data_IF_766847429668
#
_entry.id   IF_766847429668
#
_cell.length_a   1.000
_cell.length_b   1.000
_cell.length_c   1.000
_cell.angle_alpha   90.00
_cell.angle_beta   90.00
_cell.angle_gamma   90.00
#
_symmetry.space_group_name_H-M   'P 1'
#
loop_
_entity.id
_entity.type
_entity.pdbx_description
1 polymer ?
#
# COMPACT_ATOMS: atom_id res chain seq x y z
N UNK A 1 -4.97 14.25 -9.96
CA UNK A 1 -4.94 12.50 -9.81
C UNK A 1 -3.71 11.94 -8.49
N UNK A 2 -4.27 11.65 -7.56
CA UNK A 2 -3.47 11.17 -6.41
C UNK A 2 -3.35 10.13 -6.24
N UNK A 3 -2.34 9.19 -5.99
CA UNK A 3 -2.28 7.94 -5.05
C UNK A 3 -3.25 7.64 -4.08
N UNK A 4 -4.19 6.37 -3.77
CA UNK A 4 -5.15 6.01 -2.88
C UNK A 4 -4.48 4.94 -1.92
N UNK A 5 -3.30 5.48 -0.70
CA UNK A 5 -2.78 4.40 -0.07
C UNK A 5 -3.60 4.03 1.21
N UNK A 6 -4.80 4.14 1.21
CA UNK A 6 -5.92 3.73 1.51
C UNK A 6 -6.77 2.08 0.63
N UNK A 7 -6.38 2.59 -0.38
CA UNK A 7 -6.79 1.10 -1.23
C UNK A 7 -6.39 -0.52 -0.86
N UNK A 8 -7.24 -1.20 -1.12
CA UNK A 8 -6.38 -2.87 -0.61
C UNK A 8 -5.60 -2.70 -1.77
N UNK A 9 -5.58 -2.67 -3.03
CA UNK A 9 -4.87 -2.63 -4.11
C UNK A 9 -3.53 -2.41 -4.16
N UNK A 10 -3.38 -1.15 -3.51
CA UNK A 10 -1.78 -0.53 -3.54
C UNK A 10 -1.27 -0.97 -2.53
N UNK A 11 -0.27 -1.15 -3.16
CA UNK A 11 1.04 -2.21 -2.81
C UNK A 11 2.96 -0.84 -2.74
N UNK A 12 3.47 -0.91 -1.29
CA UNK A 12 4.42 0.36 -1.56
C UNK A 12 5.48 -0.98 -0.78
N UNK A 13 6.38 -0.77 -1.68
CA UNK A 13 7.95 -1.41 -1.01
C UNK A 13 8.88 -0.82 -1.34
N UNK A 14 9.89 -0.87 -0.17
CA UNK A 14 11.06 0.31 -0.30
C UNK A 14 12.32 -0.88 -0.19
N UNK A 15 13.12 -0.41 -1.47
CA UNK A 15 14.11 -1.66 -1.67
C UNK A 15 15.18 -1.24 -1.14
N UNK A 16 16.19 -2.43 -1.11
CA UNK A 16 17.62 -2.29 0.09
C UNK A 16 18.26 -0.87 -0.81
N UNK A 17 18.34 -0.37 -1.85
CA UNK A 17 18.68 0.54 -2.08
C UNK A 17 18.36 2.10 -2.32
N UNK A 18 17.26 2.18 -1.42
CA UNK A 18 16.46 3.38 -0.87
C UNK A 18 15.26 3.31 -2.09
N UNK A 19 15.28 3.14 -3.17
CA UNK A 19 13.62 3.25 -3.77
C UNK A 19 12.86 2.85 -3.21
N UNK A 20 11.53 4.03 -3.10
CA UNK A 20 10.09 3.28 -3.07
C UNK A 20 9.32 2.96 -4.62
N UNK A 21 9.17 1.67 -4.30
CA UNK A 21 8.92 1.48 -5.51
C UNK A 21 7.10 1.21 -5.12
N UNK A 22 6.07 1.26 -6.10
CA UNK A 22 4.64 1.52 -5.94
C UNK A 22 3.81 0.95 -6.71
N UNK A 23 2.81 0.20 -6.41
CA UNK A 23 2.19 -0.83 -7.81
C UNK A 23 0.59 -0.53 -7.33
N UNK A 24 -0.01 -1.10 -8.41
CA UNK A 24 -1.50 -1.41 -8.32
C UNK A 24 -1.74 -2.45 -8.50
N UNK A 25 -2.14 -3.70 -7.72
CA UNK A 25 -1.90 -5.25 -8.22
C UNK A 25 -3.15 -5.24 -9.42
N UNK A 26 -3.96 -4.64 -9.59
CA UNK A 26 -4.99 -4.86 -10.61
C UNK A 26 -4.52 -4.52 -11.98
N UNK A 27 -3.11 -3.42 -11.84
CA UNK A 27 -2.92 -2.42 -13.14
C UNK A 27 -3.72 -1.18 -13.87
N UNK A 28 -4.95 -1.38 -12.86
CA UNK A 28 -5.77 0.36 -13.15
C UNK A 28 -5.61 1.16 -12.89
N UNK A 29 -3.55 1.34 -12.25
CA UNK A 29 -3.34 2.64 -12.09
C UNK A 29 -2.75 3.71 -13.36
N UNK A 30 -2.61 4.69 -13.91
CA UNK A 30 -1.56 5.62 -14.03
C UNK A 30 0.35 5.00 -14.04
N UNK A 31 0.67 4.41 -14.78
CA UNK A 31 2.53 4.16 -14.18
C UNK A 31 3.16 4.82 -14.43
N UNK A 32 3.42 5.89 -15.06
CA UNK A 32 4.03 7.33 -14.76
C UNK A 32 3.43 8.79 -15.28
N UNK A 33 3.17 9.48 -14.23
CA UNK A 33 3.68 9.52 -12.37
C UNK A 33 2.68 8.32 -12.13
N UNK A 34 3.24 7.82 -11.28
CA UNK A 34 2.12 6.82 -10.52
C UNK A 34 0.70 6.83 -9.98
N UNK A 35 -0.02 6.66 -10.46
CA UNK A 35 -1.52 7.73 -9.54
C UNK A 35 -2.62 6.79 -10.16
N UNK A 36 -3.76 7.01 -9.31
CA UNK A 36 -5.10 6.33 -9.23
C UNK A 36 -6.02 7.13 -9.98
N UNK A 37 -6.85 6.51 -11.02
CA UNK A 37 -7.85 7.30 -11.57
C UNK A 37 -9.05 7.85 -10.92
N UNK A 38 -9.36 9.15 -11.28
CA UNK A 38 -10.29 9.54 -10.99
C UNK A 38 -11.33 8.83 -10.85
N UNK A 39 -12.22 8.79 -10.38
CA UNK A 39 -13.40 7.59 -10.70
C UNK A 39 -13.04 5.92 -10.18
N UNK A 40 -12.09 5.45 -9.76
CA UNK A 40 -11.74 4.10 -10.23
C UNK A 40 -12.50 3.08 -9.75
N UNK A 41 -12.96 2.40 -10.41
CA UNK A 41 -14.06 1.41 -10.35
C UNK A 41 -13.39 0.18 -9.33
N UNK A 42 -12.34 0.08 -9.23
CA UNK A 42 -11.40 -1.22 -8.82
C UNK A 42 -10.69 -0.48 -7.64
N UNK A 43 -11.61 0.74 -6.81
CA UNK A 43 -11.63 1.32 -5.22
C UNK A 43 -12.26 0.12 -4.39
N UNK A 44 -11.34 -0.69 -3.29
CA UNK A 44 -11.73 -1.28 -2.12
C UNK A 44 -10.99 -0.60 -1.16
N UNK A 45 -11.54 0.23 -0.35
CA UNK A 45 -11.14 0.54 1.12
C UNK A 45 -10.21 -0.66 1.76
N UNK A 46 -9.07 -0.58 1.97
CA UNK A 46 -8.24 -1.57 2.93
C UNK A 46 -8.78 -1.44 4.04
N UNK A 47 -9.84 -2.87 4.46
CA UNK A 47 -10.14 -2.68 5.93
C UNK A 47 -8.24 -3.12 7.15
N UNK A 48 -7.77 -2.12 7.66
CA UNK A 48 -6.78 -2.56 8.85
C UNK A 48 -7.96 -2.57 9.72
N UNK A 49 -8.24 -3.94 10.09
CA UNK A 49 -8.62 -4.12 10.99
C UNK A 49 -7.38 -4.20 11.90
N UNK A 50 -7.09 -3.54 13.07
CA UNK A 50 -6.61 -3.51 14.22
C UNK A 50 -5.91 -4.27 15.10
N UNK A 51 -6.47 -6.05 14.46
CA UNK A 51 -5.57 -7.07 15.42
C UNK A 51 -4.46 -7.03 14.94
N UNK A 52 -3.63 -6.20 15.37
CA UNK A 52 -2.12 -6.05 15.63
C UNK A 52 -1.38 -7.30 16.01
N UNK A 53 -0.66 -8.19 15.81
CA UNK A 53 -0.21 -9.35 16.14
C UNK A 53 1.62 -8.14 17.09
N UNK A 54 0.92 -7.93 18.53
CA UNK A 54 1.73 -7.64 19.60
C UNK A 54 2.77 -8.64 19.83
N UNK A 55 4.37 -8.36 19.39
CA UNK A 55 5.70 -8.88 19.81
C UNK A 55 5.64 -8.42 21.31
N UNK A 56 5.59 -9.84 22.18
CA UNK A 56 5.77 -9.78 23.43
C UNK A 56 7.47 -9.09 23.14
N UNK A 57 7.24 -7.95 24.56
CA UNK A 57 8.57 -7.39 24.89
C UNK A 57 9.60 -8.48 24.86
N UNK A 58 10.67 -8.41 24.19
CA UNK A 58 11.81 -9.10 24.40
C UNK A 58 12.43 -8.92 26.04
N UNK A 59 12.34 -10.37 26.71
CA UNK A 59 12.77 -10.20 28.32
C UNK A 59 13.85 -11.20 28.58
N UNK A 60 14.86 -10.40 27.97
CA UNK A 60 17.03 -10.95 27.85
C UNK A 60 17.41 -10.48 29.26
N UNK A 61 17.33 -10.66 29.79
CA UNK A 61 18.35 -9.84 31.20
C UNK A 61 19.35 -10.75 31.70
#
# INVERSE_FOLDING_TARGET
>A
MAVRKDCRHYSSRTLPTGEQVERCRVDANQAVPFACPEGCLFFEPRAISGAGWTQPPDRRS
#
